data_IF_640674259848
#
_entry.id   IF_640674259848
#
_cell.length_a   1.000
_cell.length_b   1.000
_cell.length_c   1.000
_cell.angle_alpha   90.00
_cell.angle_beta   90.00
_cell.angle_gamma   90.00
#
_symmetry.space_group_name_H-M   'P 1'
#
loop_
_entity.id
_entity.type
_entity.pdbx_description
1 polymer ?
#
# COMPACT_ATOMS: atom_id res chain seq x y z
N UNK A 1 -0.17 27.96 36.41
CA UNK A 1 0.56 27.81 35.76
C UNK A 1 0.53 26.23 35.10
N UNK A 2 1.17 25.25 36.72
CA UNK A 2 1.49 24.23 36.88
C UNK A 2 0.66 22.87 36.30
N UNK A 3 -0.68 23.38 36.69
CA UNK A 3 -1.92 22.60 36.76
C UNK A 3 -2.42 22.45 35.34
N UNK A 4 -2.33 23.12 34.38
CA UNK A 4 -2.62 23.18 32.97
C UNK A 4 -1.90 22.14 32.51
N UNK A 5 -0.70 22.14 32.83
CA UNK A 5 0.10 21.21 31.44
C UNK A 5 0.23 19.78 32.06
N UNK A 6 -0.48 19.28 33.59
CA UNK A 6 -0.72 18.06 33.84
C UNK A 6 -1.74 17.70 33.21
N UNK A 7 -2.83 18.95 33.10
CA UNK A 7 -4.14 18.46 32.33
C UNK A 7 -3.93 17.79 30.99
N UNK A 8 -3.35 18.72 30.12
CA UNK A 8 -2.58 18.30 28.64
C UNK A 8 -1.57 17.00 28.71
N UNK A 9 -1.03 16.76 29.62
CA UNK A 9 -0.33 15.36 29.26
C UNK A 9 -1.26 14.11 29.22
N UNK A 10 -2.38 14.21 29.75
CA UNK A 10 -3.90 13.24 30.19
C UNK A 10 -4.59 12.86 28.66
N UNK A 11 -4.60 13.73 27.87
CA UNK A 11 -5.04 13.77 26.58
C UNK A 11 -3.70 12.89 25.73
N UNK A 12 -3.17 12.22 26.09
CA UNK A 12 -2.04 11.78 25.01
C UNK A 12 -2.63 10.11 24.73
N UNK A 13 -3.11 9.77 23.75
CA UNK A 13 -3.95 8.79 23.20
C UNK A 13 -2.64 7.80 22.69
N UNK A 14 -2.74 6.92 23.18
CA UNK A 14 -1.50 5.63 22.73
C UNK A 14 -2.36 5.24 21.34
N UNK A 15 -1.22 5.06 20.03
CA UNK A 15 -1.74 4.81 18.93
C UNK A 15 -0.23 4.03 18.80
N UNK A 16 -0.61 3.04 17.98
CA UNK A 16 0.84 1.90 17.74
C UNK A 16 1.13 2.13 16.20
N UNK A 17 2.00 2.07 15.37
CA UNK A 17 2.22 2.29 14.05
C UNK A 17 3.59 1.11 13.29
N UNK A 18 2.55 0.98 12.35
CA UNK A 18 3.18 -0.26 11.68
C UNK A 18 3.55 0.29 10.21
N UNK A 19 5.07 0.31 10.42
CA UNK A 19 5.12 0.39 8.85
C UNK A 19 5.78 -0.83 7.86
N UNK A 20 5.68 -1.32 6.72
CA UNK A 20 5.36 -2.57 5.83
C UNK A 20 6.49 -2.64 5.02
N UNK A 21 7.22 -4.25 5.56
CA UNK A 21 8.21 -4.39 4.92
C UNK A 21 8.13 -3.78 3.53
N UNK A 22 9.08 -3.46 2.68
CA UNK A 22 9.37 -3.03 1.19
C UNK A 22 10.09 -3.78 0.44
N UNK A 23 10.82 -4.89 1.13
CA UNK A 23 11.35 -6.16 0.56
C UNK A 23 10.77 -7.18 -0.14
N UNK A 24 10.73 -7.14 -1.95
CA UNK A 24 9.71 -8.37 -2.32
C UNK A 24 10.68 -9.33 -3.05
N UNK A 25 10.80 -10.36 -2.68
CA UNK A 25 11.39 -11.89 -3.36
C UNK A 25 10.90 -11.42 -4.87
N UNK A 26 11.88 -12.59 -5.56
CA UNK A 26 11.41 -12.25 -6.86
C UNK A 26 10.44 -13.32 -7.25
N UNK A 27 9.84 -12.58 -7.80
CA UNK A 27 8.61 -13.72 -8.59
C UNK A 27 8.78 -14.67 -9.75
N UNK A 28 8.68 -16.03 -8.99
CA UNK A 28 8.71 -17.16 -9.97
C UNK A 28 7.90 -16.66 -11.65
N UNK A 29 7.96 -16.47 -12.10
CA UNK A 29 7.13 -16.24 -13.57
C UNK A 29 8.12 -15.97 -15.14
N UNK A 30 6.92 -16.65 -15.77
CA UNK A 30 7.42 -15.81 -17.65
C UNK A 30 7.27 -14.84 -17.27
N UNK A 31 8.01 -14.39 -18.05
CA UNK A 31 7.89 -13.03 -19.09
C UNK A 31 6.86 -13.09 -20.22
N UNK A 32 5.54 -12.53 -19.67
CA UNK A 32 4.76 -11.78 -21.25
C UNK A 32 5.41 -11.05 -22.14
N UNK A 33 5.77 -11.08 -23.35
CA UNK A 33 6.16 -9.92 -24.60
C UNK A 33 5.15 -8.79 -24.88
N UNK A 34 5.08 -8.03 -23.69
CA UNK A 34 4.67 -7.19 -23.94
C UNK A 34 5.00 -5.51 -23.03
N UNK A 35 5.03 -5.16 -23.59
CA UNK A 35 5.42 -3.29 -22.81
C UNK A 35 4.29 -2.90 -21.93
N UNK A 36 4.09 -2.91 -20.72
CA UNK A 36 3.62 -2.09 -20.02
C UNK A 36 3.71 -0.97 -19.37
N UNK A 37 2.59 0.12 -19.48
CA UNK A 37 2.91 1.21 -18.85
C UNK A 37 2.50 0.94 -17.17
N UNK A 38 2.90 1.58 -16.13
CA UNK A 38 2.14 1.74 -14.53
C UNK A 38 1.96 2.93 -14.25
N UNK A 39 0.96 3.65 -13.72
CA UNK A 39 0.55 4.34 -13.10
C UNK A 39 -0.31 4.39 -11.58
N UNK A 40 0.72 4.96 -10.72
CA UNK A 40 0.49 4.71 -9.79
C UNK A 40 -0.17 6.02 -9.09
N UNK A 41 -1.25 6.07 -8.88
CA UNK A 41 -2.44 7.55 -8.23
C UNK A 41 -1.59 7.71 -6.82
N UNK A 42 -1.99 9.25 -6.74
CA UNK A 42 -1.40 9.94 -5.18
C UNK A 42 -2.06 9.05 -4.05
N UNK A 43 -3.30 8.63 -4.12
CA UNK A 43 -4.08 7.79 -3.37
C UNK A 43 -3.03 6.62 -2.74
N UNK A 44 -2.45 6.14 -4.02
CA UNK A 44 -1.81 4.70 -4.32
C UNK A 44 -0.47 5.36 -3.70
N UNK A 45 0.09 5.66 -3.56
CA UNK A 45 1.27 6.03 -2.97
C UNK A 45 1.83 6.83 -1.89
N UNK A 46 -0.17 7.56 -1.22
CA UNK A 46 0.51 8.02 -0.19
C UNK A 46 -0.83 6.99 0.88
N UNK A 47 -1.13 5.75 0.81
CA UNK A 47 -1.90 5.33 1.31
C UNK A 47 -1.41 4.71 2.68
N UNK A 48 -2.22 5.44 3.69
CA UNK A 48 -2.42 5.05 5.08
C UNK A 48 -3.83 4.17 5.64
N UNK A 49 -3.75 3.66 6.57
CA UNK A 49 -4.55 3.03 7.19
C UNK A 49 -4.32 3.54 8.25
N UNK A 50 -5.75 3.93 9.15
CA UNK A 50 -6.19 3.86 10.68
C UNK A 50 -7.41 3.29 10.86
N UNK A 51 -7.19 2.39 11.86
CA UNK A 51 -8.73 1.87 12.81
C UNK A 51 -8.33 1.93 14.62
N UNK A 52 -9.58 2.35 15.04
CA UNK A 52 -9.90 2.25 16.21
C UNK A 52 -10.72 1.47 16.68
N UNK A 53 -9.94 0.01 17.49
CA UNK A 53 -10.74 -0.85 18.12
C UNK A 53 -11.32 -0.95 19.26
N UNK A 54 -12.48 -0.70 19.64
CA UNK A 54 -13.22 -0.44 20.96
C UNK A 54 -12.00 -1.31 22.07
N UNK A 55 -11.26 -0.65 23.31
CA UNK A 55 -10.57 -1.36 23.93
C UNK A 55 -9.40 -1.63 23.72
N UNK A 56 -8.81 -1.32 22.84
CA UNK A 56 -7.68 -1.37 22.16
C UNK A 56 -6.87 -0.09 21.65
N UNK A 57 -5.79 0.01 21.73
CA UNK A 57 -5.22 1.39 20.95
C UNK A 57 -5.55 1.82 19.43
N UNK A 58 -4.88 3.19 19.11
CA UNK A 58 -5.24 3.16 17.92
C UNK A 58 -4.29 2.33 16.92
N UNK A 59 -4.79 1.75 15.34
CA UNK A 59 -3.21 1.60 14.87
C UNK A 59 -3.16 1.97 13.73
N UNK A 60 -2.46 1.98 13.24
CA UNK A 60 -1.93 2.89 11.40
C UNK A 60 -1.19 2.22 10.92
N UNK A 61 -1.04 1.99 9.64
CA UNK A 61 -0.33 1.20 8.87
C UNK A 61 -0.16 1.99 7.30
N UNK A 62 1.24 2.50 7.66
CA UNK A 62 2.13 3.01 5.84
C UNK A 62 2.38 2.28 5.38
N UNK A 63 1.61 2.71 4.29
CA UNK A 63 1.57 1.23 3.06
C UNK A 63 1.99 1.33 1.36
N UNK A 64 1.90 3.09 1.72
CA UNK A 64 2.12 3.16 -0.04
C UNK A 64 3.20 2.97 -0.45
N UNK A 65 4.71 3.19 0.27
CA UNK A 65 5.72 2.86 -0.48
C UNK A 65 5.71 1.43 -0.45
N UNK A 66 5.32 0.36 0.04
CA UNK A 66 5.33 -1.01 0.08
C UNK A 66 4.34 -1.78 -1.02
N UNK A 67 3.29 -0.63 -0.91
CA UNK A 67 2.68 -0.70 -2.70
C UNK A 67 3.47 -0.86 -3.79
N UNK A 68 3.87 0.66 -3.71
CA UNK A 68 4.33 1.16 -4.99
C UNK A 68 5.65 0.11 -5.87
N UNK A 69 6.27 -0.42 -4.21
CA UNK A 69 7.82 -1.22 -4.57
C UNK A 69 7.26 -2.88 -4.72
N UNK A 70 5.82 -3.46 -4.11
CA UNK A 70 5.75 -4.49 -4.57
C UNK A 70 5.13 -4.54 -6.14
N UNK A 71 3.95 -3.90 -6.42
CA UNK A 71 3.78 -3.81 -8.03
C UNK A 71 4.90 -3.60 -8.87
N UNK A 72 5.85 -2.55 -8.69
CA UNK A 72 7.17 -2.50 -9.52
C UNK A 72 7.94 -3.99 -9.70
N UNK A 73 7.99 -4.78 -8.51
CA UNK A 73 8.58 -5.61 -8.54
C UNK A 73 7.92 -7.01 -9.30
N UNK A 74 6.68 -7.08 -8.93
CA UNK A 74 5.79 -7.87 -9.99
C UNK A 74 5.49 -7.81 -11.04
N UNK A 75 4.93 -6.65 -11.97
CA UNK A 75 4.58 -6.11 -12.81
C UNK A 75 6.22 -6.06 -13.79
N UNK A 76 7.29 -6.07 -13.13
CA UNK A 76 8.49 -5.92 -13.44
C UNK A 76 9.07 -7.25 -14.30
N UNK A 77 8.91 -8.13 -13.19
CA UNK A 77 9.32 -9.53 -13.57
C UNK A 77 8.11 -10.21 -14.76
N UNK A 78 7.00 -9.66 -15.05
CA UNK A 78 5.52 -10.17 -15.52
C UNK A 78 5.97 -9.50 -17.22
N UNK A 79 6.32 -8.01 -17.22
CA UNK A 79 6.40 -7.73 -18.47
C UNK A 79 7.77 -7.83 -19.16
N UNK A 80 8.09 -7.34 -20.42
CA UNK A 80 9.24 -7.24 -21.26
C UNK A 80 10.03 -5.71 -20.60
N UNK A 81 8.99 -5.09 -20.35
CA UNK A 81 9.44 -3.31 -20.38
C UNK A 81 8.42 -2.83 -19.61
N UNK A 82 8.58 -2.61 -17.71
CA UNK A 82 7.42 -1.69 -17.30
C UNK A 82 8.04 -0.19 -17.41
N UNK A 83 7.09 0.65 -17.89
CA UNK A 83 7.36 2.11 -17.95
C UNK A 83 6.78 3.05 -17.22
N UNK A 84 7.05 3.49 -16.52
CA UNK A 84 6.10 4.60 -15.43
C UNK A 84 5.41 5.85 -16.49
N UNK A 85 4.22 5.89 -16.50
CA UNK A 85 3.38 7.05 -17.14
C UNK A 85 2.39 7.81 -16.24
N UNK A 86 2.29 8.66 -16.53
CA UNK A 86 1.65 10.24 -15.73
C UNK A 86 -0.01 10.03 -15.50
N UNK A 87 -0.55 9.56 -16.74
CA UNK A 87 -1.94 8.83 -16.83
C UNK A 87 -2.53 7.95 -17.16
N UNK A 88 -3.65 7.26 -16.42
CA UNK A 88 -4.45 6.13 -17.10
C UNK A 88 -5.18 6.44 -18.30
N UNK A 89 -4.56 6.35 -19.36
CA UNK A 89 -5.70 6.46 -20.56
C UNK A 89 -5.69 7.99 -21.47
N UNK A 90 -6.42 8.11 -22.10
CA UNK A 90 -6.33 9.44 -22.71
C UNK A 90 -5.36 9.75 -24.24
N UNK A 91 -6.10 10.19 -25.21
CA UNK A 91 -5.59 11.09 -26.51
C UNK A 91 -4.12 11.31 -26.30
N UNK A 92 -3.31 11.16 -26.72
CA UNK A 92 -1.88 11.86 -26.71
C UNK A 92 -1.08 11.37 -25.26
N UNK A 93 -1.72 10.42 -24.54
CA UNK A 93 -1.10 9.35 -23.91
C UNK A 93 0.05 8.56 -24.32
N UNK A 94 0.89 8.36 -23.82
CA UNK A 94 1.82 7.25 -24.33
C UNK A 94 1.59 5.92 -24.60
N UNK A 95 0.26 5.71 -25.50
CA UNK A 95 0.31 4.44 -25.81
C UNK A 95 0.51 4.16 -27.51
N UNK A 96 1.28 5.14 -27.99
CA UNK A 96 2.19 4.96 -29.10
C UNK A 96 3.99 4.37 -28.83
N UNK A 97 4.04 3.77 -27.33
CA UNK A 97 5.40 3.33 -26.73
C UNK A 97 4.98 2.22 -25.77
N UNK A 98 3.58 1.31 -25.15
CA UNK A 98 3.34 0.60 -24.63
C UNK A 98 2.12 0.05 -24.82
N UNK A 99 1.77 -1.24 -24.79
CA UNK A 99 0.45 -2.20 -24.87
C UNK A 99 -0.38 -2.33 -24.78
N UNK A 100 -0.15 -1.61 -22.72
CA UNK A 100 -1.18 -1.49 -22.00
C UNK A 100 -1.04 -0.67 -20.91
N UNK A 101 -1.84 -0.21 -20.18
CA UNK A 101 -1.37 0.80 -18.90
C UNK A 101 -2.00 -0.21 -17.31
N UNK A 102 -1.35 -0.71 -16.68
CA UNK A 102 -1.55 -0.78 -15.22
C UNK A 102 -1.77 0.41 -13.86
N UNK A 103 -3.08 0.50 -13.61
CA UNK A 103 -3.11 1.26 -12.64
C UNK A 103 -3.74 0.90 -11.64
N UNK A 104 -3.13 0.46 -10.61
CA UNK A 104 -3.75 -0.42 -9.54
C UNK A 104 -3.99 0.56 -8.27
N UNK A 105 -5.01 -0.10 -7.77
CA UNK A 105 -6.04 1.30 -6.28
C UNK A 105 -5.85 0.35 -5.32
N UNK A 106 -6.21 0.94 -4.18
CA UNK A 106 -6.41 -0.05 -3.14
C UNK A 106 -7.77 -0.32 -3.09
N UNK A 107 -9.10 -1.33 -3.09
CA UNK A 107 -10.02 -1.24 -3.23
C UNK A 107 -10.81 -1.84 -1.27
N UNK A 108 -9.81 -2.39 -1.05
CA UNK A 108 -10.65 -2.52 0.55
C UNK A 108 -9.00 -3.03 1.11
N UNK A 109 -8.63 -2.65 2.70
CA UNK A 109 -8.03 -2.94 3.57
C UNK A 109 -8.97 -3.21 4.81
N UNK A 110 -7.98 -4.86 5.16
CA UNK A 110 -8.62 -5.33 6.62
C UNK A 110 -7.03 -6.05 7.18
N UNK A 111 -7.28 -5.99 8.49
CA UNK A 111 -6.22 -6.63 9.28
C UNK A 111 -7.24 -7.19 10.53
N UNK A 112 -6.08 -8.53 11.20
CA UNK A 112 -6.59 -9.05 12.19
C UNK A 112 -5.34 -9.25 13.35
N UNK A 113 -6.07 -9.48 14.36
CA UNK A 113 -5.30 -9.51 15.49
C UNK A 113 -4.91 -10.80 15.89
N UNK A 114 -3.79 -11.51 16.44
CA UNK A 114 -3.28 -12.49 16.98
C UNK A 114 -4.87 -13.46 17.84
N UNK A 115 -5.21 -12.64 18.59
CA UNK A 115 -6.46 -12.85 19.52
C UNK A 115 -7.53 -13.17 18.49
N UNK A 116 -8.08 -12.77 17.47
CA UNK A 116 -9.02 -12.87 16.63
C UNK A 116 -8.41 -14.02 15.84
N UNK A 117 -8.05 -14.15 15.54
CA UNK A 117 -7.41 -15.32 14.20
C UNK A 117 -6.88 -16.50 14.93
N UNK A 118 -6.79 -16.96 16.42
CA UNK A 118 -6.61 -17.78 16.75
C UNK A 118 -4.72 -18.06 16.37
N UNK A 119 -3.98 -17.19 15.68
CA UNK A 119 -2.57 -17.85 15.26
C UNK A 119 -1.81 -16.76 16.41
N UNK A 120 -0.68 -16.80 16.31
CA UNK A 120 0.95 -15.75 16.76
C UNK A 120 0.89 -15.06 15.95
N UNK A 121 0.42 -14.27 15.01
CA UNK A 121 1.15 -13.78 13.40
C UNK A 121 -0.85 -12.23 13.79
N UNK A 122 -0.06 -10.95 13.46
CA UNK A 122 -0.65 -10.23 12.34
C UNK A 122 -0.85 -10.48 11.05
N UNK A 123 -2.00 -10.53 10.84
CA UNK A 123 -2.32 -10.27 9.06
C UNK A 123 -2.82 -9.47 8.81
N UNK A 124 -2.88 -8.85 7.94
CA UNK A 124 -3.40 -7.73 6.33
C UNK A 124 -3.83 -8.05 5.46
N UNK A 125 -4.67 -7.99 4.81
CA UNK A 125 -5.52 -8.19 3.66
C UNK A 125 -5.69 -7.13 2.91
N UNK A 126 -4.96 -7.01 1.47
CA UNK A 126 -5.13 -5.48 0.83
C UNK A 126 -5.78 -6.28 -0.72
N UNK A 127 -7.04 -5.42 -1.16
CA UNK A 127 -7.80 -6.16 -2.36
C UNK A 127 -7.27 -4.71 -3.09
N UNK A 128 -6.93 -5.02 -4.39
CA UNK A 128 -6.85 -4.14 -5.16
C UNK A 128 -8.07 -4.25 -6.67
N UNK A 129 -7.98 -3.38 -7.28
CA UNK A 129 -8.55 -3.19 -8.53
C UNK A 129 -7.63 -2.51 -9.72
#
# INVERSE_FOLDING_TARGET
MTALLAAMAALAGCSKEVVVQTTFPDPLVEKIELDAGVYYSEELKNYDYTENLPGDVSWSFTLGEANVKMFNRALGALFQELVPVDQPGGTGSPFDRVDLVVAPKVEAFEFSLPRQSRSDQYAVWIKYT
#
